data_IF_018536406635
#
_entry.id   IF_018536406635
#
_cell.length_a   1.000
_cell.length_b   1.000
_cell.length_c   1.000
_cell.angle_alpha   90.00
_cell.angle_beta   90.00
_cell.angle_gamma   90.00
#
_symmetry.space_group_name_H-M   'P 1'
#
loop_
_entity.id
_entity.type
_entity.pdbx_description
1 polymer ?
#
# COMPACT_ATOMS: atom_id res chain seq x y z
N UNK A 1 -4.46 9.06 12.62
CA UNK A 1 -4.24 8.36 13.57
C UNK A 1 -3.96 6.83 13.57
N UNK A 2 -2.52 6.30 13.99
CA UNK A 2 -2.69 5.27 13.49
C UNK A 2 -3.02 4.28 14.31
N UNK A 3 -3.72 3.05 14.62
CA UNK A 3 -3.40 2.27 15.90
C UNK A 3 -2.24 1.52 16.41
N UNK A 4 -1.66 1.06 17.49
CA UNK A 4 -0.66 0.16 17.72
C UNK A 4 -0.96 -1.21 17.12
N UNK A 5 -2.03 -2.20 17.28
CA UNK A 5 -1.85 -3.02 16.50
C UNK A 5 -1.54 -3.67 15.45
N UNK A 6 -1.72 -2.48 14.21
CA UNK A 6 -1.40 -2.76 12.88
C UNK A 6 -0.09 -2.28 12.76
N UNK A 7 0.45 -1.45 13.50
CA UNK A 7 2.01 -1.27 13.47
C UNK A 7 2.53 -2.32 13.99
N UNK A 8 2.48 -3.40 15.11
CA UNK A 8 2.63 -4.39 15.61
C UNK A 8 2.95 -5.59 14.65
N UNK A 9 1.68 -5.42 13.70
CA UNK A 9 1.71 -6.92 12.96
C UNK A 9 2.73 -6.47 11.54
N UNK A 10 2.80 -5.13 11.54
CA UNK A 10 4.14 -4.48 9.84
C UNK A 10 5.48 -5.10 10.62
N UNK A 11 5.48 -4.90 12.11
CA UNK A 11 7.12 -4.80 12.11
C UNK A 11 7.27 -7.11 12.54
N UNK A 12 6.13 -7.95 12.86
CA UNK A 12 6.58 -8.77 12.49
C UNK A 12 6.54 -9.49 11.60
N UNK A 13 6.37 -9.04 10.13
CA UNK A 13 6.81 -9.05 8.86
C UNK A 13 8.17 -9.21 8.61
N UNK A 14 9.38 -8.51 9.56
CA UNK A 14 10.60 -8.66 9.50
C UNK A 14 10.92 -9.74 10.36
N UNK A 15 10.33 -10.67 11.41
CA UNK A 15 10.88 -11.65 11.51
C UNK A 15 11.14 -13.08 10.25
N UNK A 16 10.88 -12.72 9.09
CA UNK A 16 11.04 -13.50 8.12
C UNK A 16 12.59 -12.32 7.61
N UNK A 17 13.39 -12.81 7.72
CA UNK A 17 15.09 -12.10 7.28
C UNK A 17 15.09 -11.81 5.46
N UNK A 18 14.02 -12.06 4.76
CA UNK A 18 13.93 -12.24 3.21
C UNK A 18 13.17 -10.88 3.18
N UNK A 19 12.41 -10.48 3.85
CA UNK A 19 11.20 -8.95 3.67
C UNK A 19 12.28 -8.59 4.54
N UNK A 20 12.75 -6.83 3.18
CA UNK A 20 13.50 -5.72 3.27
C UNK A 20 12.23 -4.95 3.57
N UNK A 21 11.07 -4.75 3.16
CA UNK A 21 10.10 -3.27 3.13
C UNK A 21 8.89 -4.19 3.36
N UNK A 22 8.09 -3.45 4.04
CA UNK A 22 6.90 -3.65 4.41
C UNK A 22 5.64 -2.65 4.13
N UNK A 23 4.75 -2.96 3.55
CA UNK A 23 3.42 -1.64 3.95
C UNK A 23 2.04 -2.14 4.21
N UNK A 24 1.34 -1.49 4.41
CA UNK A 24 -0.24 -2.47 4.59
C UNK A 24 -1.29 -1.92 3.38
N UNK A 25 -2.49 -2.57 3.61
CA UNK A 25 -3.57 -2.24 2.54
C UNK A 25 -4.65 -2.42 3.73
N UNK A 26 -5.65 -2.29 2.55
CA UNK A 26 -6.98 -2.93 3.23
C UNK A 26 -7.88 -2.78 2.11
N UNK A 27 -9.05 -3.63 2.10
CA UNK A 27 -9.59 -4.59 1.50
C UNK A 27 -10.70 -2.80 1.12
N UNK A 28 -11.06 -2.58 -0.38
CA UNK A 28 -11.98 -1.44 -1.25
C UNK A 28 -13.14 -2.48 -1.09
N UNK A 29 -14.47 -1.94 -0.63
CA UNK A 29 -15.51 -2.65 -0.89
C UNK A 29 -16.86 -1.58 -1.50
N UNK A 30 -15.76 -0.27 -1.92
CA UNK A 30 -17.17 0.55 -2.36
C UNK A 30 -16.63 0.73 -3.93
N UNK A 31 -17.28 0.21 -4.93
CA UNK A 31 -17.42 0.67 -6.26
C UNK A 31 -16.36 2.04 -6.88
N UNK A 32 -17.03 2.96 -5.77
CA UNK A 32 -16.28 4.51 -5.98
C UNK A 32 -15.13 4.64 -6.07
N UNK A 33 -14.84 3.65 -4.51
CA UNK A 33 -13.20 3.79 -4.30
C UNK A 33 -12.28 2.54 -5.32
N UNK A 34 -12.89 2.05 -5.33
CA UNK A 34 -12.32 1.30 -6.58
C UNK A 34 -11.87 2.07 -7.70
N UNK A 35 -12.92 2.86 -8.25
CA UNK A 35 -12.46 3.39 -9.08
C UNK A 35 -11.92 4.64 -9.72
N UNK A 36 -11.84 5.26 -8.20
CA UNK A 36 -10.85 6.65 -7.89
C UNK A 36 -9.93 6.43 -7.85
N UNK A 37 -8.28 7.30 -8.87
CA UNK A 37 -7.57 6.52 -9.00
C UNK A 37 -6.64 7.41 -7.30
N UNK A 38 -7.22 8.50 -6.83
CA UNK A 38 -6.76 8.49 -5.51
C UNK A 38 -6.24 7.63 -4.54
N UNK A 39 -7.12 6.50 -4.55
CA UNK A 39 -7.10 5.03 -3.98
C UNK A 39 -6.29 4.76 -4.65
N UNK A 40 -5.36 4.26 -4.60
CA UNK A 40 -3.54 3.47 -4.82
C UNK A 40 -4.39 1.88 -4.86
N UNK A 41 -4.52 1.46 -6.18
CA UNK A 41 -4.87 -0.57 -5.62
C UNK A 41 -3.51 -0.84 -6.04
N UNK A 42 -3.27 -2.36 -5.39
CA UNK A 42 -2.30 -3.20 -5.17
C UNK A 42 -2.59 -4.21 -5.11
N UNK A 43 -2.20 -5.09 -6.14
CA UNK A 43 -2.13 -6.48 -6.86
C UNK A 43 -0.86 -7.35 -5.51
N UNK A 44 -1.05 -8.25 -5.35
CA UNK A 44 -0.27 -9.20 -4.12
C UNK A 44 -0.30 -10.92 -4.87
N UNK A 45 0.91 -11.10 -4.35
CA UNK A 45 1.24 -12.64 -4.58
C UNK A 45 0.68 -13.69 -3.84
N UNK A 46 0.59 -15.42 -3.70
CA UNK A 46 0.04 -15.58 -2.49
C UNK A 46 1.11 -15.32 -1.15
N UNK A 47 2.17 -15.02 -1.05
CA UNK A 47 2.80 -14.87 0.01
C UNK A 47 2.90 -13.45 0.16
N UNK A 48 1.86 -12.74 0.12
CA UNK A 48 1.32 -11.43 0.25
C UNK A 48 2.79 -10.11 -0.08
N UNK A 49 3.46 -10.69 -0.77
CA UNK A 49 4.27 -9.43 -1.86
C UNK A 49 3.51 -8.84 -2.72
N UNK A 50 3.88 -7.47 -2.80
CA UNK A 50 3.23 -6.48 -3.78
C UNK A 50 4.03 -7.08 -5.23
N UNK A 51 3.15 -7.47 -6.50
CA UNK A 51 3.16 -7.26 -7.54
C UNK A 51 3.03 -5.91 -8.26
N UNK A 52 2.21 -5.34 -8.22
CA UNK A 52 2.43 -3.84 -8.80
C UNK A 52 1.45 -2.92 -7.89
N UNK A 53 1.28 -1.89 -8.20
CA UNK A 53 1.19 -0.49 -7.82
C UNK A 53 0.25 0.12 -8.48
N UNK A 54 -1.22 0.77 -8.77
CA UNK A 54 -1.81 1.40 -9.89
C UNK A 54 -2.74 2.18 -9.60
N UNK A 55 -2.92 3.78 -9.68
CA UNK A 55 -3.70 4.08 -9.59
C UNK A 55 -5.26 3.91 -10.85
N UNK A 56 -4.69 2.84 -11.57
CA UNK A 56 -5.86 2.08 -12.37
C UNK A 56 -6.42 0.66 -11.21
N UNK A 57 -7.81 0.75 -11.76
CA UNK A 57 -8.39 -0.71 -11.59
C UNK A 57 -7.72 -1.99 -11.79
N UNK A 58 -6.69 -2.39 -10.61
CA UNK A 58 -6.20 -4.09 -10.88
C UNK A 58 -6.45 -4.73 -10.07
N UNK A 59 -6.51 -6.24 -9.91
CA UNK A 59 -6.46 -6.72 -11.37
C UNK A 59 -8.10 -6.27 -12.47
N UNK A 60 -7.89 -6.08 -13.84
CA UNK A 60 -8.95 -6.14 -14.70
C UNK A 60 -9.84 -6.98 -14.65
N UNK A 61 -11.39 -6.92 -14.06
CA UNK A 61 -12.34 -7.84 -14.09
C UNK A 61 -12.91 -8.18 -15.50
N UNK A 62 -11.74 -8.79 -16.59
CA UNK A 62 -12.53 -9.13 -17.84
C UNK A 62 -13.94 -10.40 -17.59
N UNK A 63 -13.40 -11.35 -16.77
CA UNK A 63 -15.18 -12.32 -16.48
C UNK A 63 -15.40 -11.86 -15.20
N UNK A 64 -16.74 -11.15 -15.25
CA UNK A 64 -17.74 -10.41 -14.17
C UNK A 64 -17.87 -11.64 -13.25
N UNK A 65 -17.63 -12.66 -13.57
CA UNK A 65 -18.60 -13.61 -12.84
C UNK A 65 -17.20 -14.32 -11.44
N UNK A 66 -16.37 -13.86 -11.64
CA UNK A 66 -15.03 -14.00 -10.60
C UNK A 66 -14.81 -13.07 -9.90
N UNK A 67 -15.32 -13.57 -8.81
CA UNK A 67 -15.18 -12.07 -7.60
C UNK A 67 -13.75 -11.77 -7.33
N UNK A 68 -13.22 -10.50 -7.44
CA UNK A 68 -12.25 -10.23 -6.79
C UNK A 68 -12.38 -8.89 -5.89
N UNK A 69 -10.98 -9.51 -5.41
CA UNK A 69 -10.96 -8.52 -4.27
C UNK A 69 -9.67 -7.72 -4.58
N UNK A 70 -10.08 -6.26 -4.21
CA UNK A 70 -9.54 -4.93 -4.29
C UNK A 70 -8.73 -4.35 -3.25
N UNK A 71 -7.75 -4.43 -3.26
CA UNK A 71 -7.03 -3.78 -1.94
C UNK A 71 -6.38 -2.21 -2.35
N UNK A 72 -6.61 -1.44 -1.45
CA UNK A 72 -6.23 0.11 -1.11
C UNK A 72 -4.72 0.13 -0.32
N UNK A 73 -3.23 0.20 -1.46
CA UNK A 73 -2.29 0.79 -0.41
C UNK A 73 -2.70 1.55 0.34
N UNK A 74 -1.68 1.58 1.44
CA UNK A 74 -1.97 2.63 2.80
C UNK A 74 -0.10 2.98 2.84
N UNK A 75 0.23 4.30 2.52
CA UNK A 75 1.17 5.12 2.61
C UNK A 75 1.98 4.81 4.39
N UNK A 76 2.04 3.72 4.29
CA UNK A 76 2.71 3.63 5.83
C UNK A 76 3.44 1.89 5.99
N UNK A 77 4.84 2.31 5.85
CA UNK A 77 6.19 1.47 5.57
C UNK A 77 7.11 1.51 6.71
N UNK A 78 7.30 0.17 6.92
CA UNK A 78 8.43 -0.65 7.43
C UNK A 78 9.63 -0.97 6.69
N UNK A 79 11.23 -0.60 6.97
CA UNK A 79 12.04 -0.97 6.42
C UNK A 79 13.08 -1.39 7.43
N UNK A 80 14.08 -2.16 6.32
CA UNK A 80 15.42 -2.30 6.98
C UNK A 80 16.18 -1.34 6.52
N UNK A 81 16.86 -0.82 7.76
CA UNK A 81 17.85 0.52 7.52
C UNK A 81 18.75 0.21 6.10
N UNK A 82 19.31 -0.99 5.29
CA UNK A 82 19.96 -0.81 4.11
C UNK A 82 18.92 -0.53 3.12
N UNK A 83 18.18 -1.02 3.23
CA UNK A 83 16.60 -0.41 2.07
C UNK A 83 16.32 0.44 1.65
N UNK A 84 16.34 1.24 3.26
CA UNK A 84 15.70 2.46 3.32
C UNK A 84 17.02 3.43 2.69
N UNK A 85 18.13 3.35 3.33
CA UNK A 85 19.28 3.92 2.60
C UNK A 85 19.68 3.74 1.35
N UNK A 86 19.25 2.15 0.58
CA UNK A 86 19.58 2.36 -1.24
C UNK A 86 18.22 2.74 -1.69
N UNK A 87 17.20 3.16 -0.96
CA UNK A 87 16.04 3.88 -2.01
C UNK A 87 16.52 5.20 -2.14
N UNK A 88 17.12 5.99 -1.26
CA UNK A 88 17.82 7.47 -0.95
C UNK A 88 18.73 7.63 -2.12
N UNK A 89 19.44 6.45 -2.51
CA UNK A 89 20.55 6.63 -3.48
C UNK A 89 19.88 6.67 -5.16
N UNK A 90 18.80 5.77 -5.12
CA UNK A 90 17.73 5.45 -6.45
C UNK A 90 17.09 6.66 -7.11
N UNK A 91 17.74 7.10 -8.25
CA UNK A 91 16.38 8.26 -9.01
C UNK A 91 15.18 7.74 -9.21
N UNK A 92 14.38 8.43 -9.81
CA UNK A 92 13.31 8.56 -9.86
C UNK A 92 13.03 7.40 -11.21
N UNK A 93 12.18 6.44 -10.91
CA UNK A 93 12.19 5.70 -12.17
C UNK A 93 10.75 5.49 -12.84
N UNK A 94 10.68 5.28 -14.34
CA UNK A 94 9.68 5.10 -14.89
C UNK A 94 8.33 4.94 -14.98
N UNK A 95 7.94 3.98 -13.51
CA UNK A 95 6.61 3.63 -13.39
C UNK A 95 6.46 4.54 -12.18
N UNK A 96 7.30 5.00 -11.42
CA UNK A 96 6.86 5.88 -10.55
C UNK A 96 6.59 7.33 -10.50
N UNK A 97 7.44 7.76 -11.81
CA UNK A 97 7.44 8.91 -12.32
C UNK A 97 5.68 8.95 -12.66
N UNK A 98 5.28 7.54 -13.89
CA UNK A 98 3.88 8.11 -14.45
C UNK A 98 2.73 7.83 -13.58
N UNK A 99 3.27 6.74 -12.48
CA UNK A 99 2.01 6.77 -11.54
C UNK A 99 1.42 7.84 -10.02
N UNK A 100 2.92 8.46 -9.67
CA UNK A 100 3.14 8.93 -8.59
C UNK A 100 2.77 8.39 -7.64
N UNK A 101 3.76 6.94 -7.57
CA UNK A 101 3.71 6.27 -6.05
C UNK A 101 4.81 5.69 -5.84
N UNK A 102 5.49 5.99 -5.34
CA UNK A 102 7.12 6.09 -4.63
C UNK A 102 7.61 4.62 -4.57
N UNK A 103 6.67 3.92 -3.93
CA UNK A 103 7.17 2.35 -3.75
C UNK A 103 7.65 1.44 -5.09
N UNK A 104 6.71 2.07 -6.18
CA UNK A 104 6.86 1.42 -7.26
C UNK A 104 8.70 1.25 -7.34
N UNK A 105 9.37 2.10 -7.14
CA UNK A 105 11.40 2.45 -7.30
C UNK A 105 11.34 0.92 -7.11
N UNK A 106 11.09 0.42 -5.61
CA UNK A 106 11.54 -1.07 -4.76
C UNK A 106 11.32 -2.03 -6.24
N UNK A 107 9.91 -1.86 -6.52
CA UNK A 107 9.67 -3.12 -7.50
C UNK A 107 10.33 -2.43 -9.00
N UNK A 108 10.83 -1.81 -9.40
CA UNK A 108 11.63 -1.55 -10.47
C UNK A 108 13.09 -1.99 -9.93
N UNK A 109 13.88 -2.32 -9.14
CA UNK A 109 14.85 -2.65 -8.74
C UNK A 109 14.92 -4.01 -7.83
N UNK A 110 13.49 -5.07 -7.99
CA UNK A 110 13.33 -6.12 -7.63
C UNK A 110 13.12 -6.42 -6.42
N UNK A 111 12.79 -4.93 -5.55
CA UNK A 111 11.91 -5.66 -4.03
C UNK A 111 10.07 -5.65 -4.21
N UNK A 112 10.19 -6.89 -3.71
CA UNK A 112 8.64 -6.69 -3.66
C UNK A 112 8.61 -5.75 -2.04
N UNK A 113 7.35 -5.52 -1.73
CA UNK A 113 7.17 -4.82 -0.27
C UNK A 113 6.15 -6.23 -0.06
N UNK A 114 6.30 -6.80 1.44
CA UNK A 114 5.73 -7.66 2.13
C UNK A 114 4.18 -6.92 2.60
N UNK A 115 3.28 -7.45 2.03
CA UNK A 115 2.28 -6.40 2.27
C UNK A 115 1.23 -7.43 3.36
N UNK A 116 0.56 -6.54 4.21
CA UNK A 116 -0.77 -6.85 5.65
C UNK A 116 -1.60 -6.32 5.70
N UNK A 117 -2.54 -7.55 5.33
CA UNK A 117 -3.99 -5.95 5.49
C UNK A 117 -4.54 -5.53 6.54
N UNK A 118 -5.24 -4.75 6.89
CA UNK A 118 -5.59 -3.97 8.20
C UNK A 118 -6.85 -3.49 7.46
N UNK A 119 -8.04 -4.08 8.75
CA UNK A 119 -9.46 -3.48 8.57
C UNK A 119 -9.53 -1.80 9.22
N UNK A 120 -8.98 -1.41 9.44
CA UNK A 120 -8.91 0.22 9.60
C UNK A 120 -7.47 0.94 9.98
N UNK A 121 -7.23 2.00 9.33
CA UNK A 121 -6.00 2.86 9.22
C UNK A 121 -6.14 3.96 10.10
N UNK A 122 -7.28 4.16 10.36
CA UNK A 122 -8.22 5.85 10.69
C UNK A 122 -8.04 6.20 9.80
N UNK A 123 -8.00 7.80 9.95
CA UNK A 123 -8.28 9.23 8.82
C UNK A 123 -7.28 9.36 8.49
N UNK A 124 -6.70 9.52 7.32
CA UNK A 124 -6.09 10.48 6.99
C UNK A 124 -6.07 11.84 6.53
N UNK A 125 -5.47 12.64 6.86
CA UNK A 125 -5.67 14.18 6.99
C UNK A 125 -4.50 15.03 6.15
N UNK A 126 -5.26 14.99 5.05
CA UNK A 126 -5.20 16.28 4.02
C UNK A 126 -5.62 17.32 3.44
N UNK A 127 -6.87 17.24 4.51
CA UNK A 127 -7.92 18.34 3.92
C UNK A 127 -8.21 18.82 5.11
N UNK A 128 -8.75 19.82 5.38
CA UNK A 128 -9.34 20.69 6.43
C UNK A 128 -10.73 19.73 6.95
N UNK A 129 -11.40 19.49 5.97
CA UNK A 129 -12.55 17.93 6.40
C UNK A 129 -12.52 16.74 6.80
N UNK A 130 -10.92 16.48 6.66
CA UNK A 130 -10.72 15.26 7.28
C UNK A 130 -9.97 15.61 8.67
N UNK A 131 -9.47 17.07 8.71
CA UNK A 131 -9.14 17.11 10.50
C UNK A 131 -10.19 17.15 11.01
N UNK A 132 -11.43 17.47 10.67
CA UNK A 132 -13.20 17.70 10.76
C UNK A 132 -13.31 16.04 11.69
N UNK A 133 -12.94 15.05 10.36
CA UNK A 133 -13.70 13.99 10.89
C UNK A 133 -13.05 13.00 11.71
N UNK A 134 -11.48 13.55 11.28
CA UNK A 134 -10.69 12.91 12.57
C UNK A 134 -11.06 13.42 14.08
N UNK A 135 -11.43 14.55 14.13
CA UNK A 135 -11.25 14.86 15.63
C UNK A 135 -13.21 14.50 16.06
N UNK A 136 -13.72 13.92 15.05
CA UNK A 136 -15.01 12.98 15.83
C UNK A 136 -14.57 11.61 16.59
N UNK A 137 -13.81 11.08 15.53
CA UNK A 137 -12.91 9.99 16.55
C UNK A 137 -12.51 9.56 17.68
N UNK A 138 -11.70 11.09 18.57
CA UNK A 138 -11.66 10.91 19.50
C UNK A 138 -12.24 11.10 20.75
#
# INVERSE_FOLDING_TARGET
FIKKEPLSRLLETFNDSSVKVASMMQVLTKQEEIDDPNFVKVAVDKNWNSLFFSRSVIPYPRDKAVPVTYYEHIGVYAFRKEALMQFTEWPVTPLEAAERVECLRYLEYGIPLRMIVVDYMGVEIDTPADLEKASKLL
#
